data_IF_792217978209
#
_entry.id   IF_792217978209
#
_cell.length_a   1.000
_cell.length_b   1.000
_cell.length_c   1.000
_cell.angle_alpha   90.00
_cell.angle_beta   90.00
_cell.angle_gamma   90.00
#
_symmetry.space_group_name_H-M   'P 1'
#
loop_
_entity.id
_entity.type
_entity.pdbx_description
1 polymer ?
#
# COMPACT_ATOMS: atom_id res chain seq x y z
N UNK A 1 -13.56 -30.17 9.51
CA UNK A 1 -14.70 -30.21 9.23
C UNK A 1 -15.53 -28.65 9.36
N UNK A 2 -14.91 -27.86 9.90
CA UNK A 2 -15.51 -26.44 10.56
C UNK A 2 -15.01 -25.57 10.03
N UNK A 3 -14.08 -24.93 9.03
CA UNK A 3 -14.15 -23.93 8.29
C UNK A 3 -14.55 -23.66 7.38
N UNK A 4 -15.69 -24.53 6.50
CA UNK A 4 -16.56 -24.03 5.50
C UNK A 4 -17.57 -22.53 5.92
N UNK A 5 -18.39 -23.33 7.09
CA UNK A 5 -19.07 -22.16 7.71
C UNK A 5 -19.45 -21.22 8.35
N UNK A 6 -17.44 -20.86 8.24
CA UNK A 6 -16.99 -19.17 8.76
C UNK A 6 -16.89 -18.37 7.49
N UNK A 7 -16.42 -19.32 6.21
CA UNK A 7 -16.94 -18.80 5.07
C UNK A 7 -17.56 -18.24 4.89
N UNK A 8 -18.83 -18.92 4.56
CA UNK A 8 -20.04 -18.69 4.20
C UNK A 8 -20.67 -18.02 4.79
N UNK A 9 -20.49 -17.55 6.02
CA UNK A 9 -21.38 -16.56 6.88
C UNK A 9 -20.34 -15.46 7.13
N UNK A 10 -19.27 -15.23 6.73
CA UNK A 10 -18.97 -13.69 6.27
C UNK A 10 -18.78 -12.82 4.84
N UNK A 11 -19.45 -14.29 3.82
CA UNK A 11 -19.33 -13.43 2.70
C UNK A 11 -20.70 -13.15 2.86
N UNK A 12 -21.89 -13.75 3.48
CA UNK A 12 -23.17 -13.25 3.65
C UNK A 12 -23.37 -11.98 4.68
N UNK A 13 -22.37 -11.21 4.81
CA UNK A 13 -22.48 -10.19 6.03
C UNK A 13 -23.38 -8.77 4.49
N UNK A 14 -24.71 -8.56 5.61
CA UNK A 14 -25.43 -7.69 4.61
C UNK A 14 -25.08 -6.64 4.46
N UNK A 15 -23.80 -5.77 5.08
CA UNK A 15 -22.87 -4.47 4.58
C UNK A 15 -21.86 -4.45 4.09
N UNK A 16 -21.32 -5.52 3.34
CA UNK A 16 -20.27 -6.16 2.71
C UNK A 16 -19.95 -5.00 1.53
N UNK A 17 -21.19 -5.15 0.14
CA UNK A 17 -21.58 -4.34 -0.72
C UNK A 17 -21.43 -2.79 -0.47
N UNK A 18 -22.11 -2.26 0.62
CA UNK A 18 -22.21 -0.74 1.26
C UNK A 18 -20.85 -0.64 1.42
N UNK A 19 -20.25 -1.33 2.47
CA UNK A 19 -18.57 -0.90 2.60
C UNK A 19 -17.45 -0.88 1.44
N UNK A 20 -17.36 -2.39 0.44
CA UNK A 20 -17.15 -1.89 -0.38
C UNK A 20 -16.92 -0.62 -1.93
N UNK A 21 -18.32 -0.40 -1.51
CA UNK A 21 -18.63 0.82 -2.24
C UNK A 21 -18.53 2.12 -1.39
N UNK A 22 -18.47 2.11 -0.44
CA UNK A 22 -17.95 3.27 0.18
C UNK A 22 -16.55 3.58 0.10
N UNK A 23 -15.66 2.55 0.25
CA UNK A 23 -14.48 2.39 0.04
C UNK A 23 -14.00 2.94 -1.50
N UNK A 24 -14.30 2.26 -2.24
CA UNK A 24 -14.69 2.59 -3.51
C UNK A 24 -14.81 4.31 -3.85
N UNK A 25 -15.26 4.94 -3.34
CA UNK A 25 -15.89 6.17 -3.30
C UNK A 25 -14.89 7.02 -2.43
N UNK A 26 -14.74 6.64 -1.42
CA UNK A 26 -13.72 7.13 -0.28
C UNK A 26 -12.50 7.35 -1.36
N UNK A 27 -11.92 6.02 -1.99
CA UNK A 27 -10.35 6.14 -2.81
C UNK A 27 -10.28 6.59 -3.95
N UNK A 28 -11.55 6.86 -4.76
CA UNK A 28 -11.44 8.08 -5.62
C UNK A 28 -11.32 9.41 -5.31
N UNK A 29 -11.99 9.79 -4.10
CA UNK A 29 -12.01 11.28 -3.26
C UNK A 29 -10.14 11.25 -3.15
N UNK A 30 -9.84 10.82 -2.32
CA UNK A 30 -8.32 10.85 -2.39
C UNK A 30 -7.57 10.93 -3.47
N UNK A 31 -7.79 10.07 -4.48
CA UNK A 31 -7.05 10.32 -5.85
C UNK A 31 -7.40 11.71 -6.45
N UNK A 32 -8.34 12.22 -6.14
CA UNK A 32 -8.62 13.45 -6.25
C UNK A 32 -7.86 14.63 -5.63
N UNK A 33 -7.69 14.27 -4.15
CA UNK A 33 -7.02 15.34 -3.67
C UNK A 33 -5.77 15.05 -3.67
N UNK A 34 -5.03 14.03 -3.96
CA UNK A 34 -3.69 13.88 -4.23
C UNK A 34 -3.09 14.49 -5.63
N UNK A 35 -4.02 13.90 -6.55
CA UNK A 35 -4.14 14.57 -7.90
C UNK A 35 -3.75 16.45 -8.06
N UNK A 36 -4.88 16.89 -6.90
CA UNK A 36 -5.34 18.14 -6.70
C UNK A 36 -4.15 18.90 -5.96
N UNK A 37 -3.42 18.14 -5.18
CA UNK A 37 -2.34 18.46 -4.23
C UNK A 37 -0.99 18.55 -5.29
N UNK A 38 -0.40 17.66 -6.24
CA UNK A 38 0.26 17.44 -6.60
C UNK A 38 -0.12 18.57 -7.64
N UNK A 39 -1.09 18.40 -8.47
CA UNK A 39 -1.33 20.13 -9.40
C UNK A 39 -0.86 21.44 -9.12
N UNK A 40 -1.32 22.09 -7.63
CA UNK A 40 -1.18 23.11 -6.78
C UNK A 40 0.04 23.09 -6.96
N UNK A 41 1.41 22.45 -6.38
CA UNK A 41 2.80 22.29 -5.74
C UNK A 41 3.25 22.46 -7.26
N UNK A 42 2.71 21.78 -8.50
CA UNK A 42 3.74 21.82 -9.47
C UNK A 42 3.63 23.18 -10.20
N UNK A 43 2.27 23.73 -10.41
CA UNK A 43 1.96 25.20 -10.87
C UNK A 43 2.76 26.39 -10.03
N UNK A 44 2.79 26.00 -8.54
CA UNK A 44 3.15 27.12 -7.99
C UNK A 44 4.71 26.80 -7.95
N UNK A 45 5.60 27.90 -8.85
CA UNK A 45 7.02 27.82 -8.58
C UNK A 45 7.53 28.01 -7.42
N UNK A 46 7.08 28.89 -6.45
CA UNK A 46 8.01 29.16 -4.95
C UNK A 46 7.47 28.07 -4.16
N UNK A 47 6.66 27.32 -4.14
CA UNK A 47 6.09 26.17 -3.21
C UNK A 47 6.78 24.87 -3.83
N UNK A 48 7.58 25.16 -5.19
CA UNK A 48 8.26 23.72 -6.15
C UNK A 48 9.50 23.81 -5.33
N UNK A 49 10.12 25.10 -4.94
CA UNK A 49 11.60 25.53 -4.97
C UNK A 49 12.11 24.99 -3.31
N UNK A 50 10.96 24.86 -2.41
CA UNK A 50 10.89 24.13 -0.99
C UNK A 50 11.33 22.72 -0.77
N UNK A 51 12.46 22.22 -0.71
CA UNK A 51 12.26 21.07 -0.42
C UNK A 51 11.25 19.74 0.59
N UNK A 52 10.48 20.17 1.51
CA UNK A 52 9.26 19.57 2.39
C UNK A 52 8.24 19.53 0.80
N UNK A 53 8.32 20.80 0.10
CA UNK A 53 7.42 20.23 -0.69
C UNK A 53 7.21 19.52 -1.75
N UNK A 54 8.25 19.14 -2.44
CA UNK A 54 9.11 18.47 -3.53
C UNK A 54 8.66 17.18 -2.63
N UNK A 55 9.15 16.71 -1.36
CA UNK A 55 8.81 15.75 -0.92
C UNK A 55 7.31 15.17 -0.68
N UNK A 56 7.01 16.26 -0.21
CA UNK A 56 4.94 15.82 -0.40
C UNK A 56 4.08 15.71 -1.73
N UNK A 57 5.14 16.39 -3.13
CA UNK A 57 5.09 16.16 -4.25
C UNK A 57 5.27 13.97 -4.36
N UNK A 58 6.10 13.76 -4.29
CA UNK A 58 6.27 12.25 -4.52
C UNK A 58 5.63 11.29 -3.76
N UNK A 59 5.59 11.75 -2.33
CA UNK A 59 4.37 11.27 -1.28
C UNK A 59 3.02 10.74 -1.72
N UNK A 60 2.70 11.85 -2.37
CA UNK A 60 1.03 12.12 -2.85
C UNK A 60 1.41 11.29 -4.19
N UNK A 61 2.43 11.12 -4.44
CA UNK A 61 2.32 10.30 -6.14
C UNK A 61 2.24 8.81 -5.58
N UNK A 62 3.13 8.08 -4.36
CA UNK A 62 3.12 7.22 -4.36
C UNK A 62 1.76 6.46 -3.45
N UNK A 63 1.03 7.44 -2.49
CA UNK A 63 -0.32 7.65 -2.16
C UNK A 63 -1.21 7.20 -3.02
N UNK A 64 -1.20 8.14 -4.21
CA UNK A 64 -2.16 7.78 -5.49
C UNK A 64 -2.08 6.32 -5.78
N UNK A 65 -0.87 6.28 -6.38
CA UNK A 65 -0.75 4.27 -6.49
C UNK A 65 -1.32 3.72 -5.67
N UNK A 66 -0.97 3.87 -4.44
CA UNK A 66 -1.53 2.60 -3.37
C UNK A 66 -2.76 3.03 -3.57
N UNK A 67 -3.78 3.81 -3.41
CA UNK A 67 -4.94 4.57 -3.52
C UNK A 67 -5.85 3.27 -5.01
N UNK A 68 -4.95 3.07 -5.80
CA UNK A 68 -5.77 2.95 -7.00
C UNK A 68 -5.61 1.90 -6.92
N UNK A 69 -4.17 0.79 -6.23
CA UNK A 69 -4.58 -0.36 -5.96
C UNK A 69 -5.52 -1.21 -4.94
N UNK A 70 -5.94 0.07 -4.43
CA UNK A 70 -7.24 -0.95 -3.16
C UNK A 70 -8.62 -0.53 -4.00
N UNK A 71 -8.75 0.26 -4.87
CA UNK A 71 -9.85 0.50 -5.64
C UNK A 71 -9.83 -0.46 -6.56
N UNK A 72 -8.96 -0.65 -7.11
CA UNK A 72 -8.52 -2.08 -8.27
C UNK A 72 -9.42 -3.67 -7.15
N UNK A 73 -8.89 -3.88 -6.20
CA UNK A 73 -9.01 -4.72 -5.42
C UNK A 73 -10.33 -5.04 -5.33
N UNK A 74 -10.92 -3.87 -4.73
CA UNK A 74 -12.16 -3.78 -4.07
C UNK A 74 -13.32 -4.07 -5.66
N UNK A 75 -12.80 -3.25 -6.65
CA UNK A 75 -13.93 -3.53 -7.73
C UNK A 75 -13.35 -4.83 -7.86
N UNK A 76 -12.45 -5.54 -7.95
CA UNK A 76 -12.27 -6.91 -8.72
C UNK A 76 -13.20 -8.15 -7.66
N UNK A 77 -13.48 -7.44 -6.54
CA UNK A 77 -13.83 -8.53 -5.49
C UNK A 77 -15.16 -7.96 -5.31
N UNK A 78 -15.77 -7.19 -5.69
CA UNK A 78 -17.30 -6.45 -5.63
C UNK A 78 -18.25 -7.53 -5.41
N UNK A 79 -18.36 -8.43 -6.60
CA UNK A 79 -19.20 -9.26 -7.24
C UNK A 79 -19.04 -10.60 -7.02
N UNK A 80 -17.62 -10.70 -6.67
CA UNK A 80 -16.69 -12.38 -6.39
C UNK A 80 -16.23 -12.41 -5.48
N UNK A 81 -16.10 -13.30 -4.49
CA UNK A 81 -15.19 -13.33 -3.56
C UNK A 81 -13.58 -13.79 -3.49
N UNK A 82 -13.26 -13.71 -5.02
CA UNK A 82 -12.08 -14.04 -5.27
C UNK A 82 -11.40 -12.96 -6.23
N UNK A 83 -10.46 -12.90 -6.24
CA UNK A 83 -9.39 -12.14 -6.78
C UNK A 83 -8.74 -12.75 -8.06
N UNK A 84 -8.93 -12.43 -9.24
CA UNK A 84 -7.58 -13.71 -10.40
C UNK A 84 -6.09 -13.43 -9.49
N UNK A 85 -5.69 -14.39 -9.31
CA UNK A 85 -4.29 -14.95 -8.42
C UNK A 85 -3.60 -13.86 -8.89
N UNK A 86 -3.10 -13.76 -10.66
CA UNK A 86 -2.05 -12.56 -11.39
C UNK A 86 -2.76 -11.42 -10.64
N UNK A 87 -3.84 -11.33 -10.92
CA UNK A 87 -3.87 -9.92 -10.90
C UNK A 87 -3.68 -9.48 -9.03
N UNK A 88 -3.74 -10.54 -8.28
CA UNK A 88 -4.26 -10.36 -6.91
C UNK A 88 -2.63 -9.82 -6.22
N UNK A 89 -1.86 -11.23 -7.06
CA UNK A 89 -0.16 -10.70 -6.66
C UNK A 89 0.71 -9.78 -6.88
N UNK A 90 0.16 -8.96 -8.40
CA UNK A 90 0.80 -8.03 -8.76
C UNK A 90 0.36 -6.92 -7.82
N UNK A 91 -0.95 -6.71 -7.87
CA UNK A 91 -1.90 -5.90 -6.85
C UNK A 91 -1.05 -5.21 -5.52
N UNK A 92 -1.00 -6.58 -5.42
CA UNK A 92 -0.61 -7.21 -3.71
C UNK A 92 1.48 -6.63 -3.61
N UNK A 93 2.03 -6.75 -4.60
CA UNK A 93 3.51 -6.32 -4.32
C UNK A 93 3.37 -4.83 -4.99
N UNK A 94 2.61 -4.27 -5.79
CA UNK A 94 2.53 -2.85 -5.96
C UNK A 94 2.00 -2.03 -4.39
N UNK A 95 0.70 -2.70 -4.26
CA UNK A 95 0.38 -1.97 -2.71
C UNK A 95 1.52 -1.93 -1.52
N UNK A 96 2.32 -3.09 -1.24
CA UNK A 96 3.61 -3.19 -0.65
C UNK A 96 4.67 -2.40 -0.29
N UNK A 97 5.12 -2.39 -1.92
CA UNK A 97 5.96 -1.79 -2.28
C UNK A 97 5.91 0.13 -1.98
N UNK A 98 4.87 0.18 -2.65
CA UNK A 98 4.10 2.26 -2.65
C UNK A 98 4.07 2.23 -1.02
N UNK A 99 3.53 1.32 -0.10
CA UNK A 99 3.68 1.35 1.29
C UNK A 99 4.57 1.66 1.95
N UNK A 100 5.73 0.73 1.56
CA UNK A 100 7.30 0.75 2.24
C UNK A 100 8.03 1.69 1.85
N UNK A 101 7.48 2.25 0.77
CA UNK A 101 8.19 3.58 0.83
C UNK A 101 7.70 4.76 0.76
N UNK A 102 6.80 4.66 1.38
CA UNK A 102 5.96 6.40 1.96
C UNK A 102 6.48 5.99 3.38
N UNK A 103 6.97 5.57 4.39
CA UNK A 103 7.27 5.18 5.23
C UNK A 103 8.78 5.73 5.57
N UNK A 104 9.73 5.49 5.33
CA UNK A 104 11.31 6.53 4.92
C UNK A 104 10.87 7.74 4.30
N UNK A 105 10.29 7.93 3.78
CA UNK A 105 9.65 9.36 2.86
C UNK A 105 8.70 10.06 3.76
N UNK A 106 8.04 9.51 4.87
CA UNK A 106 7.27 10.44 5.84
C UNK A 106 8.34 10.93 7.23
N UNK A 107 8.73 9.87 7.61
CA UNK A 107 10.27 10.04 8.32
C UNK A 107 11.03 11.24 7.85
N UNK A 108 11.47 11.29 6.63
CA UNK A 108 12.56 12.14 5.99
C UNK A 108 11.68 13.61 6.23
N UNK A 109 10.52 13.57 5.79
CA UNK A 109 9.81 15.23 5.72
C UNK A 109 9.64 15.91 7.36
N UNK A 110 9.70 14.64 7.88
CA UNK A 110 9.09 14.74 9.66
C UNK A 110 10.75 15.51 9.80
N UNK A 111 11.83 15.06 9.79
CA UNK A 111 13.24 15.13 9.98
C UNK A 111 13.23 17.10 9.61
N UNK A 112 13.07 16.98 7.90
CA UNK A 112 13.13 17.97 7.29
C UNK A 112 12.30 19.30 8.08
N UNK A 113 11.35 19.00 8.60
CA UNK A 113 10.53 19.92 9.29
C UNK A 113 11.41 20.68 10.99
N UNK A 114 12.23 19.30 11.61
CA UNK A 114 12.05 19.38 12.79
C UNK A 114 13.70 20.31 12.26
N UNK A 115 14.16 20.00 11.28
CA UNK A 115 15.80 20.69 11.08
C UNK A 115 15.49 22.61 10.82
N UNK A 116 14.31 22.36 10.25
CA UNK A 116 13.63 23.76 9.40
C UNK A 116 13.65 24.62 10.95
N UNK A 117 12.98 23.97 11.51
CA UNK A 117 12.54 24.71 13.25
C UNK A 117 13.69 24.96 14.09
N UNK A 118 14.42 23.50 14.39
CA UNK A 118 15.87 23.84 15.04
C UNK A 118 16.80 24.42 14.58
N UNK A 119 17.33 24.54 13.38
CA UNK A 119 18.31 24.66 12.79
C UNK A 119 18.06 25.25 11.13
N UNK A 120 17.85 26.26 11.46
CA UNK A 120 17.37 27.32 9.74
C UNK A 120 18.54 27.41 8.81
N UNK A 121 19.60 27.65 9.25
CA UNK A 121 20.80 27.95 8.82
C UNK A 121 21.35 26.83 8.11
N UNK A 122 20.86 25.17 8.51
CA UNK A 122 21.56 24.29 8.45
C UNK A 122 20.36 23.75 7.09
N UNK A 123 19.36 24.01 6.84
CA UNK A 123 18.52 22.77 6.19
C UNK A 123 18.82 22.93 4.66
N UNK A 124 19.24 24.49 4.07
CA UNK A 124 19.98 24.66 3.16
C UNK A 124 21.15 23.78 2.41
N UNK A 125 21.81 23.12 2.96
CA UNK A 125 22.79 22.00 3.56
C UNK A 125 22.72 20.73 3.43
N UNK A 126 21.57 20.55 4.46
CA UNK A 126 21.02 19.10 4.81
C UNK A 126 20.08 18.59 3.85
N UNK A 127 19.04 19.58 3.35
CA UNK A 127 18.30 19.20 2.32
C UNK A 127 18.25 20.42 1.17
N UNK A 128 19.23 20.17 0.24
CA UNK A 128 19.59 20.87 -0.54
C UNK A 128 19.07 20.29 -1.99
N UNK A 129 18.47 20.97 -2.89
CA UNK A 129 17.73 20.28 -4.03
C UNK A 129 18.57 18.93 -4.46
N UNK A 130 19.74 18.67 -4.46
CA UNK A 130 20.06 17.22 -5.05
C UNK A 130 20.08 16.02 -4.02
N UNK A 131 20.18 16.27 -2.83
CA UNK A 131 20.35 15.99 -2.02
C UNK A 131 19.12 15.23 -1.67
N UNK A 132 17.61 16.01 -1.82
CA UNK A 132 16.69 16.04 -1.58
C UNK A 132 15.75 14.97 -2.43
N UNK A 133 16.82 15.11 -4.21
CA UNK A 133 16.04 13.72 -4.90
C UNK A 133 17.07 12.70 -5.04
N UNK A 134 18.02 12.81 -4.27
CA UNK A 134 18.92 11.61 -3.65
C UNK A 134 18.18 10.63 -2.18
N UNK A 135 17.17 11.62 -1.36
CA UNK A 135 16.63 11.11 -0.46
C UNK A 135 15.34 9.98 -1.45
N UNK A 136 14.81 10.71 -1.82
CA UNK A 136 13.38 10.48 -2.95
C UNK A 136 13.87 9.42 -3.30
N UNK A 137 14.84 9.50 -4.19
CA UNK A 137 15.55 8.17 -5.23
C UNK A 137 15.66 7.03 -4.31
N UNK A 138 16.04 6.99 -3.05
CA UNK A 138 16.46 6.20 -1.89
C UNK A 138 15.38 5.63 -1.53
N UNK A 139 14.17 6.22 -1.03
CA UNK A 139 13.31 5.50 -0.64
C UNK A 139 12.43 5.25 -2.28
N UNK A 140 12.10 5.40 -3.11
CA UNK A 140 11.35 5.07 -4.20
C UNK A 140 12.18 3.38 -4.78
N UNK A 141 13.78 3.75 -4.68
CA UNK A 141 14.62 2.01 -4.51
C UNK A 141 14.33 1.02 -3.58
N UNK A 142 14.40 1.77 -2.34
CA UNK A 142 13.59 1.27 -0.98
C UNK A 142 12.32 0.21 -1.58
N UNK A 143 11.17 0.88 -1.77
CA UNK A 143 9.79 0.45 -2.22
C UNK A 143 9.78 -0.74 -3.63
N UNK A 144 10.91 -0.15 -4.59
CA UNK A 144 10.86 -0.99 -5.65
C UNK A 144 11.31 -2.29 -5.13
N UNK A 145 12.70 -2.12 -4.34
CA UNK A 145 13.07 -3.50 -4.28
C UNK A 145 12.05 -4.52 -2.99
N UNK A 146 11.58 -4.03 -1.92
CA UNK A 146 10.04 -4.40 -1.74
C UNK A 146 8.80 -4.95 -2.62
N UNK A 147 8.45 -4.25 -3.67
CA UNK A 147 7.93 -5.00 -4.96
C UNK A 147 8.52 -5.83 -5.36
N UNK A 148 9.59 -6.26 -5.89
CA UNK A 148 10.62 -7.29 -6.25
C UNK A 148 10.51 -8.24 -5.83
N UNK A 149 11.15 -7.96 -4.16
CA UNK A 149 10.65 -9.11 -3.39
C UNK A 149 9.08 -9.73 -3.23
N UNK A 150 8.21 -9.11 -3.47
CA UNK A 150 6.80 -10.11 -3.59
C UNK A 150 6.48 -10.46 -4.49
N UNK A 151 7.29 -10.08 -5.75
CA UNK A 151 6.85 -10.63 -7.17
C UNK A 151 7.59 -12.19 -7.22
N UNK A 152 9.16 -11.84 -6.28
CA UNK A 152 9.76 -13.14 -6.29
C UNK A 152 9.15 -14.43 -5.66
N UNK A 153 8.06 -14.33 -4.92
CA UNK A 153 7.47 -15.34 -4.25
C UNK A 153 7.93 -15.82 -2.74
N UNK A 154 8.86 -15.07 -2.22
CA UNK A 154 9.35 -15.39 -1.05
C UNK A 154 8.78 -14.81 0.12
N UNK A 155 8.02 -13.39 -0.47
CA UNK A 155 7.39 -12.85 0.44
C UNK A 155 5.92 -12.32 -0.49
N UNK A 156 5.13 -13.04 -0.67
CA UNK A 156 3.39 -12.21 -1.66
C UNK A 156 2.86 -11.78 -0.19
N UNK A 157 2.26 -10.59 -0.66
CA UNK A 157 1.07 -9.74 -0.08
C UNK A 157 0.02 -10.33 -0.80
N UNK A 158 -1.14 -10.49 -0.42
CA UNK A 158 -2.30 -10.53 -1.59
C UNK A 158 -3.77 -9.88 -0.85
N UNK A 159 -4.35 -9.40 -1.60
CA UNK A 159 -5.36 -9.22 -0.62
C UNK A 159 -6.78 -10.03 -0.46
N UNK A 160 -7.06 -10.25 0.58
CA UNK A 160 -8.40 -10.91 0.92
C UNK A 160 -9.44 -10.29 1.21
N UNK A 161 -10.51 -10.89 0.71
CA UNK A 161 -11.77 -10.45 0.32
C UNK A 161 -12.73 -10.30 1.49
N UNK A 162 -12.36 -11.62 2.19
CA UNK A 162 -13.11 -11.83 3.40
C UNK A 162 -12.87 -11.21 4.37
N UNK A 163 -11.53 -10.21 4.91
CA UNK A 163 -11.08 -8.97 5.66
C UNK A 163 -10.22 -8.04 4.64
N UNK A 164 -11.31 -7.35 4.51
CA UNK A 164 -10.62 -6.29 3.22
C UNK A 164 -9.49 -6.00 3.47
N UNK A 165 -7.99 -6.60 3.15
CA UNK A 165 -6.97 -5.98 3.28
C UNK A 165 -6.27 -6.34 2.70
N UNK A 166 -4.95 -6.46 2.65
CA UNK A 166 -3.87 -6.89 2.31
C UNK A 166 -2.86 -7.32 3.47
N UNK A 167 -2.81 -8.80 3.24
CA UNK A 167 -1.88 -9.87 3.77
C UNK A 167 -0.91 -10.38 3.58
N UNK A 168 0.29 -10.71 4.31
CA UNK A 168 1.39 -11.56 3.70
C UNK A 168 0.86 -13.40 3.78
N UNK A 169 1.41 -13.99 3.02
CA UNK A 169 1.18 -15.34 2.47
C UNK A 169 2.25 -16.01 4.12
N UNK A 170 3.33 -15.96 4.55
CA UNK A 170 4.15 -16.57 5.08
C UNK A 170 3.99 -15.96 6.36
N UNK A 171 4.41 -17.11 6.93
CA UNK A 171 5.16 -17.37 8.98
C UNK A 171 5.90 -15.93 9.09
N UNK A 172 6.71 -15.48 8.22
CA UNK A 172 7.84 -14.60 8.86
C UNK A 172 7.60 -13.35 8.70
N UNK A 173 6.42 -13.16 8.36
CA UNK A 173 5.52 -11.45 8.69
C UNK A 173 5.24 -11.63 10.39
N UNK A 174 5.65 -12.52 10.90
CA UNK A 174 4.78 -12.77 12.52
C UNK A 174 6.49 -11.72 12.79
N UNK A 175 7.00 -11.42 12.79
CA UNK A 175 8.11 -10.31 13.56
C UNK A 175 8.08 -9.32 12.99
N UNK A 176 7.56 -8.71 12.24
CA UNK A 176 7.19 -6.99 12.09
C UNK A 176 5.86 -6.27 12.36
N UNK A 177 5.41 -7.20 12.74
CA UNK A 177 3.69 -6.42 13.13
C UNK A 177 2.93 -6.64 14.34
N UNK A 178 3.68 -6.51 15.34
CA UNK A 178 3.43 -6.44 16.55
C UNK A 178 3.06 -5.17 17.49
N UNK A 179 2.62 -4.14 16.92
CA UNK A 179 1.70 -2.72 17.46
C UNK A 179 0.91 -2.40 17.29
N UNK A 180 -0.23 -3.33 17.72
CA UNK A 180 -1.76 -2.86 17.96
C UNK A 180 -2.98 -3.60 17.30
N UNK A 181 -2.97 -4.82 17.68
CA UNK A 181 -4.68 -5.14 17.32
C UNK A 181 -4.37 -6.74 16.13
N UNK A 182 -4.55 -8.03 17.12
CA UNK A 182 -5.47 -8.74 16.56
C UNK A 182 -5.40 -9.82 15.61
N UNK A 183 -4.81 -10.91 15.51
CA UNK A 183 -4.89 -12.09 14.89
C UNK A 183 -5.09 -12.14 13.62
N UNK A 184 -3.61 -12.00 12.62
CA UNK A 184 -3.44 -12.41 10.98
C UNK A 184 -3.62 -13.71 10.91
N UNK A 185 -4.68 -14.80 10.46
CA UNK A 185 -4.96 -15.80 9.81
C UNK A 185 -3.79 -16.05 8.63
N UNK A 186 -2.60 -16.81 9.32
CA UNK A 186 -1.89 -17.25 8.44
C UNK A 186 -2.49 -18.46 7.07
N UNK A 187 -2.19 -18.29 6.30
CA UNK A 187 -2.72 -19.21 5.48
C UNK A 187 -1.22 -19.72 4.54
N UNK A 188 -1.11 -21.23 4.94
CA UNK A 188 0.35 -21.49 3.94
C UNK A 188 0.51 -21.57 2.53
N UNK A 189 1.06 -21.52 1.95
CA UNK A 189 1.28 -21.61 0.35
C UNK A 189 0.95 -22.57 0.01
N UNK A 190 1.36 -23.58 0.13
CA UNK A 190 1.02 -25.57 -0.01
C UNK A 190 -0.98 -25.80 0.09
N UNK A 191 -0.98 -25.23 0.55
CA UNK A 191 -2.78 -25.35 0.80
C UNK A 191 -3.37 -24.30 0.24
N UNK A 192 -2.95 -23.46 -0.53
CA UNK A 192 -3.91 -22.62 -1.04
C UNK A 192 -3.70 -22.67 -2.70
N UNK A 193 -2.87 -23.40 -3.00
CA UNK A 193 -2.20 -23.74 -4.12
C UNK A 193 -2.82 -25.47 -4.14
N UNK A 194 -2.49 -26.68 -3.44
CA UNK A 194 -3.18 -27.65 -3.25
C UNK A 194 -5.08 -27.97 -3.24
N UNK A 195 -5.35 -26.70 -2.58
CA UNK A 195 -6.66 -26.67 -2.62
C UNK A 195 -7.34 -25.89 -4.17
N UNK A 196 -6.28 -25.27 -4.56
CA UNK A 196 -6.66 -25.02 -6.08
C UNK A 196 -6.54 -25.74 -7.25
N UNK A 197 -5.60 -26.70 -6.85
CA UNK A 197 -5.02 -28.00 -8.16
C UNK A 197 -6.36 -28.66 -7.98
N UNK A 198 -7.16 -28.82 -7.18
CA UNK A 198 -7.91 -29.81 -6.60
C UNK A 198 -9.43 -29.52 -7.47
N UNK A 199 -9.88 -28.02 -7.14
CA UNK A 199 -11.01 -27.28 -7.86
C UNK A 199 -11.13 -27.41 -9.14
N UNK A 200 -9.90 -27.63 -9.72
CA UNK A 200 -9.48 -27.30 -11.25
C UNK A 200 -9.73 -29.02 -12.05
N UNK A 201 -9.94 -29.43 -11.34
CA UNK A 201 -9.90 -31.40 -12.01
C UNK A 201 -10.84 -31.92 -11.59
N UNK A 202 -11.31 -31.76 -10.43
CA UNK A 202 -13.04 -32.16 -9.90
C UNK A 202 -13.82 -31.33 -10.51
#
# INVERSE_FOLDING_TARGET
>A
MSESNSTENFYNWPYRQAFFIFNIVAGFLFVIMHAQMISVIVQTRSLRSMAGYRFMVHISAVDLVNCITQIVAQMCTLNTPYMNPLINEINGAIFQGTWAADYPMTLIIALNRVVAVMLPFKVGVLFGENLTYVYIAACLVFGGLNTAACLSGELACVWIAEIPSFAFTNQFAAASFNFGRGRVCSCPRQEYISRKQKELYE
#
